data_IF_056932393054
#
_entry.id   IF_056932393054
#
_cell.length_a   1.000
_cell.length_b   1.000
_cell.length_c   1.000
_cell.angle_alpha   90.00
_cell.angle_beta   90.00
_cell.angle_gamma   90.00
#
_symmetry.space_group_name_H-M   'P 1'
#
loop_
_entity.id
_entity.type
_entity.pdbx_description
1 polymer ?
#
# COMPACT_ATOMS: atom_id res chain seq x y z
N UNK A 1 -18.32 6.61 -1.74
CA UNK A 1 -18.64 8.35 -1.89
C UNK A 1 -17.77 8.90 -2.78
N UNK A 2 -16.64 8.93 -2.00
CA UNK A 2 -15.44 9.83 -2.23
C UNK A 2 -14.58 10.00 -3.50
N UNK A 3 -14.72 8.49 -3.41
CA UNK A 3 -13.75 8.10 -4.88
C UNK A 3 -14.40 7.40 -5.71
N UNK A 4 -16.03 7.96 -6.14
CA UNK A 4 -16.79 7.23 -7.18
C UNK A 4 -17.04 7.79 -8.06
N UNK A 5 -16.47 9.25 -8.49
CA UNK A 5 -16.03 9.61 -9.77
C UNK A 5 -14.66 9.63 -10.37
N UNK A 6 -13.25 8.42 -9.65
CA UNK A 6 -12.30 8.38 -10.15
C UNK A 6 -12.57 7.22 -11.29
N UNK A 7 -13.21 6.51 -10.25
CA UNK A 7 -13.50 4.96 -11.39
C UNK A 7 -14.00 5.31 -13.09
N UNK A 8 -14.57 6.80 -13.32
CA UNK A 8 -15.02 6.32 -14.46
C UNK A 8 -14.10 7.65 -15.04
N UNK A 9 -13.03 8.00 -14.44
CA UNK A 9 -12.14 8.82 -15.66
C UNK A 9 -11.45 7.61 -16.57
N UNK A 10 -10.70 8.27 -17.44
CA UNK A 10 -9.84 7.73 -18.30
C UNK A 10 -8.77 7.19 -17.82
N UNK A 11 -8.09 7.45 -16.85
CA UNK A 11 -6.99 6.90 -16.60
C UNK A 11 -7.22 5.46 -16.05
N UNK A 12 -8.61 5.29 -14.99
CA UNK A 12 -8.65 4.70 -14.19
C UNK A 12 -9.49 3.41 -15.57
N UNK A 13 -10.24 3.75 -16.48
CA UNK A 13 -10.58 2.86 -17.41
C UNK A 13 -9.46 2.14 -18.13
N UNK A 14 -8.41 2.76 -18.69
CA UNK A 14 -7.20 2.31 -19.13
C UNK A 14 -6.32 1.22 -17.96
N UNK A 15 -6.25 1.36 -16.90
CA UNK A 15 -5.86 0.80 -15.78
C UNK A 15 -6.85 -0.49 -15.98
N UNK A 16 -8.09 -0.54 -16.02
CA UNK A 16 -8.93 -1.64 -15.76
C UNK A 16 -8.77 -2.40 -17.49
N UNK A 17 -8.88 -1.70 -18.43
CA UNK A 17 -8.21 -2.75 -19.33
C UNK A 17 -7.34 -3.20 -19.61
N UNK A 18 -5.97 -2.83 -19.09
CA UNK A 18 -4.88 -3.31 -18.66
C UNK A 18 -4.48 -4.63 -17.60
N UNK A 19 -5.90 -4.68 -16.73
CA UNK A 19 -5.95 -5.57 -15.94
C UNK A 19 -6.65 -6.64 -16.31
N UNK A 20 -7.34 -6.47 -16.96
CA UNK A 20 -8.58 -7.57 -18.18
C UNK A 20 -8.03 -7.98 -18.80
N UNK A 21 -6.93 -7.94 -19.77
CA UNK A 21 -6.28 -8.04 -20.76
C UNK A 21 -5.21 -9.01 -20.54
N UNK A 22 -4.45 -8.55 -19.08
CA UNK A 22 -3.22 -9.54 -18.42
C UNK A 22 -4.17 -10.92 -18.11
N UNK A 23 -5.95 -10.89 -17.36
CA UNK A 23 -6.12 -11.70 -17.27
C UNK A 23 -6.78 -12.81 -18.23
N UNK A 24 -7.31 -12.21 -19.22
CA UNK A 24 -7.36 -13.25 -20.72
C UNK A 24 -6.37 -13.55 -21.20
N UNK A 25 -5.16 -12.59 -20.86
CA UNK A 25 -3.85 -13.56 -21.56
C UNK A 25 -2.98 -14.59 -20.57
N UNK A 26 -3.54 -14.94 -19.42
CA UNK A 26 -3.26 -15.64 -18.03
C UNK A 26 -2.07 -14.62 -17.62
N UNK A 27 -1.57 -13.76 -17.49
CA UNK A 27 -0.48 -12.76 -17.23
C UNK A 27 -0.91 -12.38 -15.78
N UNK A 28 -0.17 -13.21 -14.36
CA UNK A 28 -0.26 -12.86 -13.63
C UNK A 28 0.40 -11.43 -13.07
N UNK A 29 -0.36 -11.17 -12.45
CA UNK A 29 -0.21 -9.79 -11.63
C UNK A 29 -0.26 -9.91 -10.28
N UNK A 30 0.49 -8.67 -9.20
CA UNK A 30 1.04 -8.63 -7.64
C UNK A 30 0.46 -7.34 -7.25
N UNK A 31 -0.62 -7.92 -6.78
CA UNK A 31 -1.08 -8.56 -5.58
C UNK A 31 -2.31 -9.40 -6.44
N UNK A 32 -2.95 -10.39 -6.14
CA UNK A 32 -3.94 -11.00 -6.29
C UNK A 32 -5.36 -10.03 -6.79
N UNK A 33 -5.81 -9.91 -7.98
CA UNK A 33 -6.59 -8.93 -8.59
C UNK A 33 -7.73 -8.74 -7.64
N UNK A 34 -8.45 -9.41 -6.81
CA UNK A 34 -9.12 -9.39 -5.63
C UNK A 34 -8.71 -8.44 -4.24
N UNK A 35 -7.09 -8.50 -4.23
CA UNK A 35 -7.01 -7.32 -3.31
C UNK A 35 -6.19 -6.59 -3.14
N UNK A 36 -6.50 -5.63 -4.88
CA UNK A 36 -5.80 -4.97 -5.10
C UNK A 36 -6.18 -3.32 -4.26
N UNK A 37 -7.81 -3.44 -4.14
CA UNK A 37 -7.90 -1.99 -2.99
C UNK A 37 -8.32 -2.45 -1.97
N UNK A 38 -7.92 -3.49 -1.12
CA UNK A 38 -7.83 -4.30 -0.09
C UNK A 38 -7.95 -3.02 1.17
N UNK A 39 -6.58 -2.02 1.25
CA UNK A 39 -6.05 -1.12 1.81
C UNK A 39 -7.34 0.00 2.47
N UNK A 40 -8.45 -0.28 0.84
CA UNK A 40 -9.76 0.95 1.24
C UNK A 40 -10.73 0.10 1.55
N UNK A 41 -11.06 -1.27 1.73
CA UNK A 41 -11.60 -1.89 2.16
C UNK A 41 -11.73 -2.19 3.75
N UNK A 42 -10.33 -2.16 3.93
CA UNK A 42 -9.92 -2.32 5.30
C UNK A 42 -9.98 -1.40 5.95
N UNK A 43 -10.03 -0.21 5.61
CA UNK A 43 -9.64 1.34 6.66
C UNK A 43 -10.61 1.75 5.73
N UNK A 44 -12.10 2.51 6.46
CA UNK A 44 -13.01 2.86 5.74
C UNK A 44 -12.38 4.59 5.95
N UNK A 45 -12.94 5.70 4.67
CA UNK A 45 -12.64 7.09 4.94
C UNK A 45 -12.60 7.31 6.64
N UNK A 46 -13.84 7.12 6.84
CA UNK A 46 -13.89 7.83 8.56
C UNK A 46 -13.19 6.97 9.37
N UNK A 47 -12.56 5.87 9.60
CA UNK A 47 -11.75 5.23 10.26
C UNK A 47 -10.19 5.64 10.36
N UNK A 48 -9.66 6.10 8.85
CA UNK A 48 -8.26 6.63 9.26
C UNK A 48 -7.89 7.50 10.07
N UNK A 49 -6.60 7.53 10.26
CA UNK A 49 -6.32 8.12 11.84
C UNK A 49 -4.66 8.68 10.74
N UNK A 50 -4.34 7.30 10.28
CA UNK A 50 -2.39 7.35 9.96
C UNK A 50 -2.93 6.78 8.74
N UNK A 51 -1.88 7.52 7.08
CA UNK A 51 -1.87 6.97 6.56
C UNK A 51 0.07 6.44 5.94
N UNK A 52 0.46 5.76 5.79
CA UNK A 52 1.87 4.95 5.47
C UNK A 52 1.62 4.76 4.25
N UNK A 53 2.45 5.56 3.09
CA UNK A 53 2.80 5.23 1.93
C UNK A 53 4.27 4.25 1.62
N UNK A 54 3.48 3.37 0.83
CA UNK A 54 5.00 2.66 -0.33
C UNK A 54 4.76 2.64 -1.76
N UNK A 55 5.98 2.55 -2.41
CA UNK A 55 5.44 2.87 -3.69
C UNK A 55 4.82 1.73 -4.30
N UNK A 56 5.23 0.44 -4.49
CA UNK A 56 4.90 -0.55 -5.22
C UNK A 56 4.34 -1.77 -4.49
N UNK A 57 3.67 -2.51 -4.34
CA UNK A 57 3.11 -3.92 -3.76
C UNK A 57 4.89 -4.77 -3.86
N UNK A 58 4.90 -5.55 -3.06
CA UNK A 58 6.19 -6.71 -3.48
C UNK A 58 5.88 -7.84 -4.51
N UNK A 59 6.96 -7.70 -5.27
CA UNK A 59 7.14 -8.55 -6.75
C UNK A 59 7.44 -9.99 -6.23
N UNK A 60 7.43 -10.20 -5.36
CA UNK A 60 8.18 -11.90 -4.92
C UNK A 60 6.96 -12.98 -4.66
N UNK A 61 6.73 -14.05 -5.12
CA UNK A 61 5.49 -14.58 -5.11
C UNK A 61 5.32 -14.56 -3.22
N UNK A 62 3.89 -14.88 -3.18
CA UNK A 62 2.89 -14.94 -2.18
C UNK A 62 3.29 -14.32 -1.01
N UNK A 63 3.81 -12.91 -1.44
CA UNK A 63 4.34 -11.75 -0.42
C UNK A 63 2.95 -10.44 -0.21
N UNK A 64 2.97 -9.63 -1.86
CA UNK A 64 1.63 -8.59 -1.58
C UNK A 64 0.45 -9.26 -1.12
N UNK A 65 -0.59 -8.71 -0.63
CA UNK A 65 -1.84 -9.18 -0.44
C UNK A 65 -2.87 -7.55 -0.48
N UNK A 66 -2.21 -5.85 -0.81
CA UNK A 66 -3.54 -5.45 -1.10
C UNK A 66 -3.01 -4.66 0.04
N UNK A 67 -2.15 -4.59 0.73
CA UNK A 67 -1.69 -3.39 2.03
C UNK A 67 -0.13 -2.89 1.99
N UNK A 68 0.15 -2.13 1.94
CA UNK A 68 1.89 -1.86 1.76
C UNK A 68 2.35 -1.91 2.81
N UNK A 69 3.96 -2.58 2.73
CA UNK A 69 4.29 -3.48 3.25
C UNK A 69 4.05 -4.31 4.32
N UNK A 70 2.78 -4.85 4.14
CA UNK A 70 2.53 -6.38 5.01
C UNK A 70 2.56 -7.34 3.41
N UNK A 71 3.01 -8.76 4.35
CA UNK A 71 3.16 -9.98 3.62
C UNK A 71 1.51 -10.82 4.18
N UNK A 72 1.93 -11.52 3.37
CA UNK A 72 0.53 -12.67 3.85
C UNK A 72 1.12 -13.43 4.74
N UNK A 73 0.58 -13.94 5.82
CA UNK A 73 0.46 -14.87 7.31
C UNK A 73 1.71 -16.07 6.76
N UNK A 74 2.68 -16.66 7.47
CA UNK A 74 3.86 -17.40 7.45
C UNK A 74 4.61 -17.30 5.85
N UNK A 75 4.61 -15.68 5.64
CA UNK A 75 5.64 -15.45 4.88
C UNK A 75 6.56 -14.56 5.30
N UNK A 76 7.82 -15.09 5.02
CA UNK A 76 9.14 -14.20 5.26
C UNK A 76 9.33 -12.90 5.29
N UNK A 77 9.10 -11.63 6.69
CA UNK A 77 9.45 -10.53 6.24
C UNK A 77 10.81 -10.09 5.65
N UNK A 78 10.04 -8.91 4.71
CA UNK A 78 10.88 -8.33 3.52
C UNK A 78 11.64 -7.43 4.50
N UNK A 79 13.30 -7.32 3.68
CA UNK A 79 13.89 -6.18 4.50
C UNK A 79 13.16 -5.15 4.92
N UNK A 80 12.22 -4.24 4.27
CA UNK A 80 11.62 -2.93 4.51
C UNK A 80 10.78 -3.16 6.05
N UNK A 81 9.97 -4.52 5.74
CA UNK A 81 9.18 -4.55 6.91
C UNK A 81 10.14 -4.64 8.56
N UNK A 82 11.01 -5.49 8.34
CA UNK A 82 11.93 -6.13 9.45
C UNK A 82 12.58 -4.74 10.09
N UNK A 83 12.83 -3.45 9.07
CA UNK A 83 13.69 -2.42 9.59
C UNK A 83 12.52 -1.51 10.09
N UNK A 84 10.99 -1.37 9.60
CA UNK A 84 9.98 -1.17 10.68
C UNK A 84 9.50 -1.27 11.24
N UNK A 85 9.74 -2.72 11.92
CA UNK A 85 9.69 -3.36 13.22
C UNK A 85 10.69 -3.04 13.40
N UNK A 86 11.77 -3.28 13.91
CA UNK A 86 13.12 -2.99 14.28
C UNK A 86 12.74 -1.61 15.14
N UNK A 87 12.85 -0.38 13.97
CA UNK A 87 12.50 0.86 14.83
C UNK A 87 11.43 1.07 15.69
N UNK A 88 10.07 0.40 15.37
CA UNK A 88 9.16 0.53 16.42
C UNK A 88 9.53 -0.22 18.12
N UNK A 89 10.47 -1.73 17.63
CA UNK A 89 10.85 -2.22 19.24
C UNK A 89 11.86 -1.67 19.91
N UNK A 90 12.67 -0.90 18.95
CA UNK A 90 13.84 0.23 19.96
C UNK A 90 12.75 1.45 20.45
N UNK A 91 11.65 1.42 19.48
CA UNK A 91 11.41 3.13 19.68
C UNK A 91 10.56 2.76 21.39
N UNK A 92 9.64 1.66 21.36
CA UNK A 92 8.54 1.38 22.33
C UNK A 92 9.52 0.18 23.17
N UNK A 93 10.60 -0.06 23.61
CA UNK A 93 11.08 -0.85 24.08
C UNK A 93 10.69 -2.22 24.65
N UNK A 94 10.28 -2.65 23.37
CA UNK A 94 9.49 -4.18 23.17
C UNK A 94 9.64 -4.71 22.42
N UNK A 95 9.04 -6.05 22.33
CA UNK A 95 10.14 -6.92 21.71
C UNK A 95 9.57 -6.95 20.48
N UNK A 96 10.44 -7.49 19.17
CA UNK A 96 10.21 -7.36 17.89
C UNK A 96 9.50 -7.84 17.19
N UNK A 97 8.23 -7.56 16.36
CA UNK A 97 7.13 -8.02 16.20
C UNK A 97 7.50 -9.33 14.83
N UNK A 98 7.09 -10.44 14.56
CA UNK A 98 7.38 -11.91 14.09
C UNK A 98 6.60 -11.53 12.68
N UNK A 99 5.59 -11.46 13.21
CA UNK A 99 4.07 -11.90 11.85
C UNK A 99 4.15 -10.11 10.89
N UNK A 100 4.61 -10.83 9.74
CA UNK A 100 4.16 -9.43 8.59
C UNK A 100 3.25 -9.55 8.23
N UNK A 101 1.92 -9.87 8.61
CA UNK A 101 0.76 -9.85 8.09
C UNK A 101 -0.19 -8.27 9.16
N UNK A 102 0.21 -6.88 8.51
CA UNK A 102 -0.54 -6.04 9.12
C UNK A 102 -2.30 -5.81 9.40
N UNK A 103 -2.75 -6.32 8.89
CA UNK A 103 -4.16 -6.20 8.60
C UNK A 103 -4.88 -5.92 10.26
N UNK A 104 -4.16 -6.21 11.10
CA UNK A 104 -4.48 -5.59 12.72
C UNK A 104 -4.34 -4.07 12.31
N UNK A 105 -3.29 -3.68 11.65
CA UNK A 105 -2.87 -1.94 11.88
C UNK A 105 -4.02 -1.54 10.97
N UNK A 106 -4.75 -2.34 9.73
CA UNK A 106 -5.84 -1.43 9.23
C UNK A 106 -7.05 -1.46 9.91
N UNK A 107 -7.33 -2.28 10.43
CA UNK A 107 -8.58 -2.51 11.55
C UNK A 107 -8.32 -1.13 12.31
N UNK A 108 -7.33 -0.77 12.75
CA UNK A 108 -7.04 0.45 13.38
C UNK A 108 -7.08 1.50 13.20
N UNK A 109 -7.37 1.62 12.20
CA UNK A 109 -7.39 2.80 11.09
C UNK A 109 -5.95 3.49 10.75
N UNK A 110 -5.13 2.55 10.22
CA UNK A 110 -4.09 2.74 9.44
C UNK A 110 -3.86 2.54 8.22
N UNK A 111 -4.08 3.50 7.31
CA UNK A 111 -4.01 3.05 5.99
C UNK A 111 -2.84 2.89 4.95
N UNK A 112 -2.64 1.60 4.65
CA UNK A 112 -1.71 0.85 4.11
C UNK A 112 -1.19 0.61 2.47
N UNK A 113 -1.27 2.31 1.94
CA UNK A 113 -1.70 2.43 0.82
C UNK A 113 0.02 2.52 0.17
N UNK A 114 -0.28 1.89 -1.01
CA UNK A 114 1.00 1.99 -2.14
C UNK A 114 0.86 2.81 -3.12
N UNK A 115 1.59 3.46 -3.51
CA UNK A 115 1.09 5.06 -4.70
C UNK A 115 1.10 4.33 -6.01
N UNK A 116 1.79 2.93 -6.37
CA UNK A 116 1.41 2.26 -7.38
C UNK A 116 1.05 0.63 -7.20
N UNK A 117 -0.77 0.11 -7.36
CA UNK A 117 -1.34 -0.73 -6.81
C UNK A 117 -1.63 -2.47 -7.38
N UNK A 118 -0.44 -2.20 -8.27
CA UNK A 118 -0.30 -3.57 -9.03
C UNK A 118 1.26 -3.36 -9.64
N UNK A 119 1.93 -4.77 -9.68
CA UNK A 119 2.96 -5.16 -10.09
C UNK A 119 3.51 -6.57 -10.72
N UNK A 120 4.09 -6.25 -12.02
CA UNK A 120 4.35 -8.02 -12.24
C UNK A 120 5.26 -8.33 -11.64
N UNK A 121 5.44 -9.81 -11.41
CA UNK A 121 6.11 -10.83 -10.77
C UNK A 121 7.66 -10.70 -11.41
N UNK A 122 8.34 -10.16 -10.25
CA UNK A 122 10.22 -10.14 -10.14
C UNK A 122 10.07 -8.54 -10.79
N UNK A 123 9.19 -8.05 -11.13
CA UNK A 123 9.82 -6.29 -11.77
C UNK A 123 9.01 -5.63 -11.27
N UNK A 124 9.93 -4.89 -10.39
CA UNK A 124 9.45 -3.87 -9.60
C UNK A 124 9.53 -2.85 -10.50
N UNK A 125 8.37 -1.91 -9.99
CA UNK A 125 8.22 -0.74 -10.99
C UNK A 125 7.58 -0.82 -12.17
N UNK A 126 7.00 -1.79 -13.11
CA UNK A 126 6.42 -2.47 -13.99
C UNK A 126 5.34 -1.32 -14.23
N UNK A 127 4.70 -1.25 -13.47
CA UNK A 127 3.25 -0.55 -13.35
C UNK A 127 3.30 1.12 -13.48
N UNK A 128 4.71 1.37 -13.49
CA UNK A 128 5.07 2.91 -12.83
C UNK A 128 3.89 3.88 -13.38
N UNK A 129 4.09 3.45 -14.92
CA UNK A 129 3.34 4.25 -15.85
C UNK A 129 1.40 3.74 -16.45
N UNK A 130 1.42 3.03 -15.52
CA UNK A 130 -0.42 2.82 -15.87
C UNK A 130 -0.92 3.81 -15.57
N UNK A 131 -0.91 4.84 -14.67
CA UNK A 131 -1.83 5.71 -14.06
C UNK A 131 -2.12 5.96 -12.50
N UNK A 132 -1.79 4.44 -11.90
CA UNK A 132 -2.55 4.49 -10.54
C UNK A 132 -1.84 5.63 -9.81
N UNK A 133 -0.75 5.83 -9.92
CA UNK A 133 -0.33 7.58 -9.32
C UNK A 133 -1.72 8.46 -8.87
N UNK A 134 -2.19 8.66 -10.18
CA UNK A 134 -3.46 9.42 -10.15
C UNK A 134 -4.61 9.23 -9.08
N UNK A 135 -4.94 7.99 -9.13
CA UNK A 135 -6.21 7.53 -8.36
C UNK A 135 -5.42 7.76 -6.78
N UNK A 136 -4.32 7.13 -6.52
CA UNK A 136 -3.96 7.41 -5.22
C UNK A 136 -3.58 8.29 -4.63
N UNK A 137 -3.31 9.47 -5.30
CA UNK A 137 -3.28 11.28 -5.20
C UNK A 137 -4.78 11.61 -4.80
N UNK A 138 -5.74 10.96 -5.80
CA UNK A 138 -6.86 11.19 -5.47
C UNK A 138 -7.77 10.66 -3.67
N UNK A 139 -6.98 9.71 -3.62
CA UNK A 139 -6.82 9.02 -1.55
C UNK A 139 -6.22 10.02 -0.84
N UNK A 140 -5.56 9.94 -1.64
CA UNK A 140 -4.65 11.25 0.15
C UNK A 140 -4.96 12.06 -0.67
N UNK A 141 -5.72 13.24 -0.98
CA UNK A 141 -6.49 14.61 -1.21
C UNK A 141 -7.63 14.12 -0.36
N UNK A 142 -8.36 13.41 -0.92
CA UNK A 142 -9.45 12.91 0.00
C UNK A 142 -9.35 12.89 2.00
N UNK A 143 -8.76 12.39 1.81
CA UNK A 143 -8.16 12.03 3.29
C UNK A 143 -7.37 13.45 3.49
N UNK A 144 -6.72 14.01 3.55
CA UNK A 144 -6.42 14.99 3.88
C UNK A 144 -6.76 16.10 4.57
N UNK A 145 -7.98 16.37 3.80
CA UNK A 145 -9.55 17.12 3.94
C UNK A 145 -9.68 17.06 5.28
N UNK A 146 -9.19 15.62 6.25
CA UNK A 146 -9.55 15.52 7.66
C UNK A 146 -8.58 15.97 8.67
N UNK A 147 -9.58 16.25 9.76
CA UNK A 147 -8.56 16.74 10.70
C UNK A 147 -7.82 15.76 11.67
N UNK A 148 -6.48 15.95 11.62
CA UNK A 148 -5.81 15.16 12.86
C UNK A 148 -5.22 14.19 12.41
N UNK A 149 -4.68 13.73 10.49
CA UNK A 149 -4.26 12.71 10.01
C UNK A 149 -2.63 12.88 10.17
N UNK A 150 -2.34 11.40 10.18
CA UNK A 150 -0.64 11.44 10.32
C UNK A 150 -0.56 10.76 9.05
N UNK A 151 0.52 11.44 8.10
CA UNK A 151 1.16 11.17 6.88
C UNK A 151 2.37 10.58 7.23
N UNK A 152 3.15 9.02 7.09
CA UNK A 152 4.31 8.42 6.79
C UNK A 152 4.70 8.13 5.48
N UNK A 153 5.40 9.10 5.22
CA UNK A 153 6.47 8.63 3.85
C UNK A 153 7.38 7.65 4.03
N UNK A 154 7.24 6.25 3.61
CA UNK A 154 8.44 5.55 3.76
C UNK A 154 9.73 5.43 2.22
N UNK A 155 10.49 5.63 2.34
CA UNK A 155 11.38 5.41 1.11
C UNK A 155 12.26 3.90 1.69
N UNK A 156 12.55 3.54 0.33
CA UNK A 156 13.51 2.56 0.55
C UNK A 156 14.93 2.65 0.34
N UNK A 157 15.02 4.26 0.16
CA UNK A 157 16.77 4.42 0.40
C UNK A 157 16.51 5.27 1.77
N UNK A 158 16.33 5.71 2.57
CA UNK A 158 15.87 6.71 3.51
C UNK A 158 15.59 5.80 5.09
N UNK A 159 15.37 4.46 4.79
CA UNK A 159 15.14 3.67 6.64
C UNK A 159 15.89 3.83 7.29
N UNK A 160 17.22 4.38 7.20
CA UNK A 160 18.20 5.10 8.41
C UNK A 160 17.60 6.05 9.34
N UNK A 161 17.04 7.13 8.71
CA UNK A 161 16.33 8.28 9.67
C UNK A 161 14.97 8.65 9.32
N UNK A 162 14.32 8.16 10.56
CA UNK A 162 12.97 8.77 10.62
C UNK A 162 12.56 10.59 10.02
N UNK A 163 12.01 10.36 9.35
CA UNK A 163 12.11 12.38 8.84
C UNK A 163 10.76 12.67 9.04
N UNK A 164 10.73 13.18 10.23
CA UNK A 164 9.44 13.83 11.23
C UNK A 164 8.83 14.82 10.36
N UNK A 165 8.06 14.82 9.04
CA UNK A 165 7.73 16.01 8.84
C UNK A 165 6.65 16.44 9.80
N UNK A 166 7.41 17.63 9.93
CA UNK A 166 6.73 18.62 11.11
C UNK A 166 5.46 19.16 10.58
N UNK A 167 4.97 19.29 11.74
CA UNK A 167 3.42 19.48 11.38
C UNK A 167 2.80 20.94 11.08
#
# INVERSE_FOLDING_TARGET
PFLEGEFQKDYMIKIKSFLVECSKNNRVIYPHPKHIFKSLELTSFDNVKVVILGQDPYHGLNQAHGLAFSVQKNVPNPPSLKNIFKEISEDLKTEMRSQGDLTNWAHQGVLLLNTCLSVFPGSPGSHSDLGWQEFTDAVIRAVDKKDRIVFLLLSLIHISEPTRLGA
#
